data_IF_875685963189
#
_entry.id   IF_875685963189
#
_cell.length_a   1.000
_cell.length_b   1.000
_cell.length_c   1.000
_cell.angle_alpha   90.00
_cell.angle_beta   90.00
_cell.angle_gamma   90.00
#
_symmetry.space_group_name_H-M   'P 1'
#
loop_
_entity.id
_entity.type
_entity.pdbx_description
1 polymer ?
#
# COMPACT_ATOMS: atom_id res chain seq x y z
N UNK A 1 -35.20 -11.67 17.88
CA UNK A 1 -35.29 -10.35 18.36
C UNK A 1 -35.63 -10.10 17.01
N UNK A 2 -36.67 -8.47 17.29
CA UNK A 2 -36.90 -8.09 16.16
C UNK A 2 -35.97 -7.20 16.10
N UNK A 3 -35.25 -6.89 14.48
CA UNK A 3 -34.10 -5.75 14.37
C UNK A 3 -34.86 -3.92 13.96
N UNK A 4 -34.13 -3.33 14.78
CA UNK A 4 -34.43 -2.25 15.02
C UNK A 4 -34.65 -1.38 13.40
N UNK A 5 -34.46 -1.74 12.88
CA UNK A 5 -34.19 -0.99 11.18
C UNK A 5 -34.58 -1.85 10.06
N UNK A 6 -34.71 -1.56 8.88
CA UNK A 6 -34.63 -2.64 7.76
C UNK A 6 -33.62 -1.91 6.85
N UNK A 7 -33.11 -2.70 6.11
CA UNK A 7 -32.05 -2.65 5.01
C UNK A 7 -32.37 -1.34 3.59
N UNK A 8 -33.60 -1.80 3.79
CA UNK A 8 -34.40 -1.11 2.70
C UNK A 8 -34.82 0.83 2.99
N UNK A 9 -34.38 0.93 4.43
CA UNK A 9 -35.14 2.29 4.68
C UNK A 9 -33.81 3.05 4.62
N UNK A 10 -32.57 2.14 5.59
CA UNK A 10 -31.44 2.78 5.40
C UNK A 10 -30.69 3.26 3.90
N UNK A 11 -31.02 2.31 3.00
CA UNK A 11 -30.83 2.29 1.40
C UNK A 11 -31.65 3.65 0.91
N UNK A 12 -33.02 3.84 1.28
CA UNK A 12 -33.67 5.06 0.79
C UNK A 12 -33.48 6.37 1.69
N UNK A 13 -32.72 5.94 2.88
CA UNK A 13 -32.31 7.64 3.58
C UNK A 13 -31.03 7.75 2.76
N UNK A 14 -29.99 7.30 2.42
CA UNK A 14 -28.83 7.18 1.45
C UNK A 14 -29.23 7.86 0.32
N UNK A 15 -29.96 7.23 -0.83
CA UNK A 15 -30.36 7.49 -2.03
C UNK A 15 -31.09 8.94 -1.93
N UNK A 16 -31.82 9.32 -1.13
CA UNK A 16 -32.52 10.42 -1.08
C UNK A 16 -31.41 11.52 -0.19
N UNK A 17 -30.28 11.41 -0.43
CA UNK A 17 -29.16 12.46 -0.06
C UNK A 17 -29.61 12.42 1.33
N UNK A 18 -30.01 11.87 2.46
CA UNK A 18 -30.23 12.30 4.04
C UNK A 18 -29.58 11.22 4.22
N UNK A 19 -28.78 12.35 5.89
CA UNK A 19 -27.77 11.63 6.75
C UNK A 19 -28.44 10.55 7.57
N UNK A 20 -27.83 9.84 7.23
CA UNK A 20 -27.88 8.31 8.26
C UNK A 20 -27.46 8.67 9.46
N UNK A 21 -28.13 8.87 10.89
CA UNK A 21 -27.72 8.78 12.80
C UNK A 21 -26.79 7.92 12.77
N UNK A 22 -26.27 7.86 14.06
CA UNK A 22 -25.52 7.23 14.89
C UNK A 22 -25.70 5.42 14.64
N UNK A 23 -27.31 5.21 15.08
CA UNK A 23 -27.83 3.96 15.67
C UNK A 23 -28.05 3.30 13.82
N UNK A 24 -28.55 3.83 13.29
CA UNK A 24 -28.61 3.14 11.75
C UNK A 24 -27.25 3.00 11.12
N UNK A 25 -25.90 3.49 11.60
CA UNK A 25 -24.87 3.28 11.04
C UNK A 25 -24.22 1.61 11.77
N UNK A 26 -24.53 1.99 13.16
CA UNK A 26 -24.52 0.91 14.26
C UNK A 26 -25.21 -0.02 13.25
N UNK A 27 -26.67 -0.30 13.33
CA UNK A 27 -27.12 -1.33 13.35
C UNK A 27 -27.09 -1.63 11.85
N UNK A 28 -26.78 -0.84 10.78
CA UNK A 28 -26.05 -1.66 9.56
C UNK A 28 -24.99 -2.19 9.04
N UNK A 29 -24.10 -1.89 10.09
CA UNK A 29 -22.49 -2.56 9.79
C UNK A 29 -22.31 -3.84 10.55
N UNK A 30 -23.09 -3.60 11.96
CA UNK A 30 -23.10 -4.87 12.37
C UNK A 30 -24.42 -6.16 11.80
N UNK A 31 -25.89 -5.36 11.55
CA UNK A 31 -26.06 -6.71 10.77
C UNK A 31 -25.71 -7.44 9.71
N UNK A 32 -25.28 -6.40 8.52
CA UNK A 32 -24.13 -7.00 6.95
C UNK A 32 -23.36 -8.00 7.98
N UNK A 33 -22.65 -7.48 9.08
CA UNK A 33 -21.63 -8.59 9.59
C UNK A 33 -22.24 -9.84 9.80
N UNK A 34 -23.43 -9.97 10.70
CA UNK A 34 -23.95 -10.73 11.02
C UNK A 34 -24.77 -11.79 10.06
N UNK A 35 -24.88 -11.07 8.68
CA UNK A 35 -25.43 -11.91 7.48
C UNK A 35 -27.21 -11.22 7.74
N UNK A 36 -27.99 -10.52 8.29
CA UNK A 36 -29.20 -10.05 8.45
C UNK A 36 -29.15 -8.94 7.10
N UNK A 37 -28.50 -8.14 6.63
CA UNK A 37 -28.51 -7.13 5.61
C UNK A 37 -27.85 -8.33 4.10
N UNK A 38 -28.21 -8.37 3.58
CA UNK A 38 -28.19 -9.77 2.40
C UNK A 38 -26.70 -8.42 1.50
N UNK A 39 -26.20 -9.26 0.57
CA UNK A 39 -25.23 -8.40 -0.33
C UNK A 39 -25.77 -8.13 -1.11
N UNK A 40 -26.98 -8.04 -2.22
CA UNK A 40 -27.52 -7.03 -2.89
C UNK A 40 -28.00 -5.94 -2.26
N UNK A 41 -28.26 -5.62 -0.96
CA UNK A 41 -28.93 -4.76 -0.28
C UNK A 41 -27.63 -4.11 -0.04
N UNK A 42 -26.53 -4.69 0.85
CA UNK A 42 -25.64 -3.40 1.13
C UNK A 42 -24.60 -3.05 -0.36
N UNK A 43 -24.99 -3.86 -1.52
CA UNK A 43 -24.23 -3.26 -2.60
C UNK A 43 -25.42 -1.71 -3.27
N UNK A 44 -26.25 -1.86 -2.88
CA UNK A 44 -27.47 -0.52 -3.03
C UNK A 44 -26.71 0.02 -2.23
N UNK A 45 -26.62 -0.12 -0.61
CA UNK A 45 -26.34 0.97 -0.19
C UNK A 45 -25.27 1.49 -0.46
N UNK A 46 -24.31 0.73 -0.74
CA UNK A 46 -22.42 0.91 -1.20
C UNK A 46 -22.86 1.77 -2.60
N UNK A 47 -23.47 1.53 -3.52
CA UNK A 47 -23.95 2.85 -4.20
C UNK A 47 -24.45 3.87 -4.38
N UNK A 48 -25.40 3.64 -3.06
CA UNK A 48 -26.07 5.15 -2.65
C UNK A 48 -24.26 6.49 -2.31
N UNK A 49 -24.04 5.68 -1.23
CA UNK A 49 -22.93 6.11 -0.39
C UNK A 49 -21.98 7.07 -1.93
N UNK A 50 -21.51 6.20 -2.60
CA UNK A 50 -21.13 6.32 -4.03
C UNK A 50 -21.89 7.38 -4.81
N UNK A 51 -22.62 7.33 -5.03
CA UNK A 51 -23.27 9.05 -5.79
C UNK A 51 -23.89 9.33 -5.16
N UNK A 52 -23.75 9.78 -3.63
CA UNK A 52 -24.65 10.79 -2.17
C UNK A 52 -23.45 10.94 -1.94
N UNK A 53 -22.76 10.63 -1.24
CA UNK A 53 -21.58 10.77 -0.49
C UNK A 53 -21.71 10.57 1.10
N UNK A 54 -20.85 10.81 2.05
CA UNK A 54 -20.99 11.05 3.55
C UNK A 54 -20.37 12.15 4.37
N UNK A 55 -21.62 12.68 5.49
CA UNK A 55 -21.03 13.71 5.82
C UNK A 55 -19.64 13.10 6.67
N UNK A 56 -19.01 13.98 7.43
CA UNK A 56 -17.48 13.68 8.09
C UNK A 56 -18.15 13.02 9.76
N UNK A 57 -19.04 12.82 10.38
CA UNK A 57 -19.64 12.70 11.13
C UNK A 57 -19.80 10.91 10.74
N UNK A 58 -20.63 11.23 9.72
CA UNK A 58 -20.68 9.93 8.97
C UNK A 58 -19.72 8.81 8.78
N UNK A 59 -18.57 9.58 8.53
CA UNK A 59 -17.50 8.30 7.78
C UNK A 59 -16.65 8.04 9.49
N UNK A 60 -16.55 9.15 10.23
CA UNK A 60 -16.54 8.94 11.54
C UNK A 60 -16.88 7.67 12.67
N UNK A 61 -18.35 7.08 12.58
CA UNK A 61 -19.24 6.52 12.76
C UNK A 61 -18.87 4.76 12.28
N UNK A 62 -19.33 5.07 10.67
CA UNK A 62 -18.84 4.10 10.30
C UNK A 62 -17.71 3.37 10.17
N UNK A 63 -16.32 4.44 10.17
CA UNK A 63 -15.62 3.21 10.77
C UNK A 63 -15.63 2.95 12.00
N UNK A 64 -16.02 3.65 12.88
CA UNK A 64 -15.96 3.32 14.50
C UNK A 64 -16.79 1.90 14.51
N UNK A 65 -17.44 2.04 13.83
CA UNK A 65 -18.61 0.66 13.87
C UNK A 65 -18.08 -0.63 13.14
N UNK A 66 -17.05 -0.22 12.29
CA UNK A 66 -16.12 -1.35 10.98
C UNK A 66 -15.47 -1.69 12.50
N UNK A 67 -14.77 -0.89 13.51
CA UNK A 67 -13.19 -1.29 14.46
C UNK A 67 -14.07 -1.98 15.34
N UNK A 68 -15.24 -1.87 15.80
CA UNK A 68 -15.82 -2.49 16.79
C UNK A 68 -16.22 -3.66 16.21
N UNK A 69 -16.59 -4.05 15.28
CA UNK A 69 -17.02 -5.35 15.22
C UNK A 69 -16.05 -6.34 15.14
N UNK A 70 -14.64 -6.11 15.43
CA UNK A 70 -13.74 -7.02 14.94
C UNK A 70 -12.87 -6.57 16.53
N UNK A 71 -11.43 -7.24 16.74
CA UNK A 71 -10.46 -7.41 17.96
C UNK A 71 -9.71 -5.87 17.75
N UNK A 72 -9.23 -5.59 18.83
CA UNK A 72 -8.22 -4.09 18.47
C UNK A 72 -6.84 -4.72 19.22
N UNK A 73 -5.84 -4.57 18.65
CA UNK A 73 -4.43 -4.65 18.77
C UNK A 73 -3.74 -4.26 20.38
N UNK A 74 -3.06 -4.58 21.16
CA UNK A 74 -2.60 -3.85 22.28
C UNK A 74 -1.26 -4.16 22.82
N UNK A 75 -0.47 -2.77 22.00
CA UNK A 75 0.94 -3.01 22.23
C UNK A 75 1.48 -2.44 23.78
N UNK A 76 0.67 -2.13 24.73
CA UNK A 76 1.38 -1.80 25.75
C UNK A 76 2.07 -2.49 26.60
N UNK A 77 2.60 -3.49 26.34
CA UNK A 77 3.60 -4.59 27.04
C UNK A 77 5.06 -4.26 26.03
N UNK A 78 5.00 -3.35 25.02
CA UNK A 78 6.37 -2.90 24.36
C UNK A 78 6.50 -1.95 24.99
N UNK A 79 8.56 -1.71 25.37
CA UNK A 79 9.47 -0.81 25.75
C UNK A 79 9.24 0.67 25.07
N UNK A 80 8.77 0.56 23.96
CA UNK A 80 9.22 1.66 22.74
C UNK A 80 7.26 2.12 21.61
N UNK A 81 7.61 3.17 21.77
CA UNK A 81 6.65 3.79 21.28
C UNK A 81 6.12 3.17 19.68
N UNK A 82 4.89 2.84 20.01
CA UNK A 82 4.49 2.11 18.40
C UNK A 82 4.46 3.17 17.19
N UNK A 83 4.50 3.23 15.65
CA UNK A 83 4.38 4.20 14.76
C UNK A 83 4.21 3.04 13.25
N UNK A 84 3.16 2.68 12.90
CA UNK A 84 3.20 2.39 11.45
C UNK A 84 2.73 3.47 10.34
N UNK A 85 2.86 3.00 9.10
CA UNK A 85 2.82 3.59 7.91
C UNK A 85 1.88 2.73 6.84
N UNK A 86 0.71 3.67 6.30
CA UNK A 86 0.10 3.18 5.08
C UNK A 86 -0.01 3.71 3.91
N UNK A 87 0.41 3.13 2.69
CA UNK A 87 0.75 3.60 1.37
C UNK A 87 -1.20 3.39 0.36
N UNK A 88 -1.60 4.32 -0.22
CA UNK A 88 -2.76 3.66 -0.95
C UNK A 88 -2.05 2.82 -2.26
N UNK A 89 -0.91 2.13 -1.94
CA UNK A 89 -0.20 1.67 -3.65
C UNK A 89 0.39 2.14 -4.24
N UNK A 90 1.15 1.99 -5.55
CA UNK A 90 1.40 2.33 -6.61
C UNK A 90 1.99 1.24 -7.53
N UNK A 91 2.75 2.02 -8.53
CA UNK A 91 4.01 1.19 -9.39
C UNK A 91 5.09 1.38 -8.67
N UNK A 92 5.57 -0.36 -8.74
CA UNK A 92 7.20 -0.32 -7.91
C UNK A 92 7.34 0.78 -6.13
N UNK A 93 5.70 0.49 -5.59
CA UNK A 93 5.84 0.99 -4.33
C UNK A 93 6.45 -0.19 -3.06
N UNK A 94 8.03 -0.05 -3.28
CA UNK A 94 8.30 -0.78 -2.45
C UNK A 94 8.75 -0.47 -0.86
N UNK A 95 8.34 0.66 -1.03
CA UNK A 95 9.02 1.56 0.21
C UNK A 95 8.44 0.44 1.68
N UNK A 96 7.41 0.03 1.94
CA UNK A 96 7.12 -0.40 3.46
C UNK A 96 8.83 -1.37 3.57
N UNK A 97 9.15 -2.35 2.61
CA UNK A 97 10.10 -3.29 3.00
C UNK A 97 11.15 -2.59 3.73
N UNK A 98 11.92 -1.41 3.17
CA UNK A 98 13.19 -0.59 4.06
C UNK A 98 12.79 0.00 4.87
N UNK A 99 11.45 0.68 4.66
CA UNK A 99 11.19 1.31 5.67
C UNK A 99 11.01 0.82 7.24
N UNK A 100 10.46 -0.35 6.99
CA UNK A 100 10.04 -0.99 8.54
C UNK A 100 11.13 -0.97 9.49
N UNK A 101 12.28 -1.92 8.85
CA UNK A 101 13.47 -2.39 9.70
C UNK A 101 14.24 -0.87 9.61
N UNK A 102 14.32 0.02 8.91
CA UNK A 102 14.82 1.32 9.33
C UNK A 102 14.27 1.81 10.41
N UNK A 103 13.10 1.72 10.32
CA UNK A 103 12.09 3.12 11.25
C UNK A 103 12.45 1.69 12.71
N UNK A 104 12.20 0.46 12.70
CA UNK A 104 12.67 0.21 13.77
C UNK A 104 14.11 -0.05 14.19
N UNK A 105 14.93 0.34 13.78
CA UNK A 105 16.66 0.00 13.71
C UNK A 105 16.75 2.07 14.78
N UNK A 106 15.65 2.81 14.65
CA UNK A 106 15.97 3.67 15.06
C UNK A 106 15.01 3.51 16.19
N UNK A 107 14.83 2.81 17.40
CA UNK A 107 14.21 2.78 18.50
C UNK A 107 12.63 2.31 18.08
N UNK A 108 11.48 2.69 17.66
CA UNK A 108 10.64 2.04 17.14
C UNK A 108 10.36 0.87 17.40
N UNK A 109 8.58 0.64 17.77
CA UNK A 109 8.14 -0.36 17.06
C UNK A 109 7.00 -0.59 16.00
N UNK A 110 7.19 -1.32 14.76
CA UNK A 110 6.59 -1.47 13.41
C UNK A 110 5.47 -2.14 13.20
N UNK A 111 4.43 -2.75 13.69
CA UNK A 111 3.55 -3.46 13.72
C UNK A 111 2.78 -3.35 12.33
N UNK A 112 3.64 -3.60 10.72
CA UNK A 112 3.25 -3.24 9.67
C UNK A 112 2.06 -4.72 9.15
N UNK A 113 0.43 -3.84 9.50
CA UNK A 113 -0.06 -4.67 8.40
C UNK A 113 -0.24 -4.44 6.95
N UNK A 114 -0.06 -5.27 6.16
CA UNK A 114 -0.05 -5.05 4.96
C UNK A 114 -0.98 -6.35 3.88
N UNK A 115 -1.26 -5.69 3.01
CA UNK A 115 -2.26 -6.24 2.01
C UNK A 115 -1.45 -7.12 0.32
N UNK A 116 -1.90 -8.16 0.07
CA UNK A 116 -1.73 -8.47 -1.41
C UNK A 116 -2.24 -7.43 -2.30
N UNK A 117 -1.87 -7.68 -3.46
CA UNK A 117 -1.84 -6.93 -4.94
C UNK A 117 -2.76 -7.41 -5.77
N UNK A 118 -3.99 -6.33 -6.44
CA UNK A 118 -4.11 -7.13 -7.50
C UNK A 118 -4.44 -6.27 -8.55
N UNK A 119 -4.58 -6.59 -9.93
CA UNK A 119 -3.99 -6.00 -11.12
C UNK A 119 -2.78 -5.14 -11.51
N UNK A 120 -3.06 -3.55 -11.38
CA UNK A 120 -1.03 -2.98 -11.66
C UNK A 120 -0.63 -2.86 -10.34
N UNK A 121 -1.19 -2.71 -9.46
CA UNK A 121 -0.18 -2.55 -8.28
C UNK A 121 0.20 -3.52 -7.59
N UNK A 122 1.25 -3.71 -7.23
CA UNK A 122 1.98 -4.64 -6.49
C UNK A 122 1.98 -4.76 -5.17
N UNK A 123 1.19 -6.05 -4.16
CA UNK A 123 1.37 -6.37 -2.79
C UNK A 123 2.68 -6.09 -2.34
N UNK A 124 2.60 -5.77 -0.78
CA UNK A 124 3.66 -5.76 -0.18
C UNK A 124 3.97 -7.49 0.03
N UNK A 125 3.13 -8.08 0.34
CA UNK A 125 2.73 -9.80 1.22
C UNK A 125 3.79 -10.47 -0.02
N UNK A 126 3.38 -9.78 -1.41
CA UNK A 126 3.38 -10.77 -2.87
C UNK A 126 4.98 -10.69 -3.40
N UNK A 127 5.29 -9.44 -2.40
CA UNK A 127 7.48 -9.26 -2.46
C UNK A 127 7.75 -10.27 -1.44
N UNK A 128 7.17 -10.15 -0.26
CA UNK A 128 8.00 -10.85 0.67
C UNK A 128 7.53 -11.84 0.72
N UNK A 129 6.61 -12.84 -0.01
CA UNK A 129 6.58 -14.18 -0.08
C UNK A 129 7.40 -14.37 -1.53
N UNK A 130 7.81 -14.13 -2.10
CA UNK A 130 8.88 -14.76 -2.99
C UNK A 130 10.88 -14.77 -2.01
N UNK A 131 10.53 -14.26 -0.90
CA UNK A 131 11.49 -15.25 0.13
C UNK A 131 11.40 -16.06 0.42
N UNK A 132 12.45 -17.29 0.60
CA UNK A 132 11.79 -18.57 0.69
C UNK A 132 11.88 -18.76 2.14
N UNK A 133 10.40 -19.33 2.54
CA UNK A 133 10.08 -20.06 3.69
C UNK A 133 9.20 -18.47 4.64
N UNK A 134 9.46 -17.38 4.23
CA UNK A 134 8.89 -16.48 4.74
C UNK A 134 7.32 -16.70 4.70
N UNK A 135 6.48 -15.87 6.04
CA UNK A 135 5.18 -16.46 6.15
C UNK A 135 4.21 -14.83 6.45
N UNK A 136 3.22 -14.88 5.55
CA UNK A 136 2.80 -13.61 5.49
C UNK A 136 1.33 -13.29 6.83
N UNK A 137 1.40 -14.73 7.23
CA UNK A 137 0.32 -15.25 7.89
C UNK A 137 0.81 -15.34 9.73
N UNK A 138 0.14 -14.45 10.44
CA UNK A 138 1.11 -15.09 11.73
C UNK A 138 -0.58 -14.71 13.08
N UNK A 139 -0.09 -15.42 13.73
CA UNK A 139 -1.05 -15.22 15.00
C UNK A 139 -0.92 -13.87 15.83
N UNK A 140 -1.61 -13.42 16.59
CA UNK A 140 -1.51 -11.82 17.71
C UNK A 140 -0.01 -12.14 18.37
N UNK A 141 -0.10 -13.47 18.91
CA UNK A 141 0.98 -13.66 20.17
C UNK A 141 2.34 -13.91 19.19
N UNK A 142 2.50 -14.63 17.90
CA UNK A 142 3.57 -14.69 16.81
C UNK A 142 4.02 -13.36 16.40
N UNK A 143 3.16 -12.17 16.20
CA UNK A 143 3.25 -11.15 15.85
C UNK A 143 3.69 -10.41 17.06
N UNK A 144 3.21 -10.56 18.05
CA UNK A 144 3.84 -9.11 19.31
C UNK A 144 5.24 -10.16 19.73
N UNK A 145 5.50 -11.48 19.64
CA UNK A 145 6.70 -12.19 19.87
C UNK A 145 7.72 -11.31 18.86
N UNK A 146 7.28 -11.17 17.67
CA UNK A 146 8.26 -10.72 16.26
C UNK A 146 8.98 -9.44 16.84
N UNK A 147 7.79 -8.72 16.63
CA UNK A 147 8.44 -7.29 17.37
C UNK A 147 8.59 -7.01 18.68
N UNK A 148 8.96 -7.55 19.50
CA UNK A 148 9.45 -7.47 20.62
C UNK A 148 10.96 -8.03 20.55
N UNK A 149 11.46 -8.96 19.76
CA UNK A 149 12.61 -9.81 19.05
C UNK A 149 13.56 -8.72 18.33
N UNK A 150 12.36 -7.89 17.44
CA UNK A 150 13.20 -7.19 15.97
C UNK A 150 12.48 -5.96 16.14
N UNK A 151 11.37 -5.39 16.47
CA UNK A 151 11.19 -4.27 16.41
C UNK A 151 10.45 -3.92 15.49
N UNK A 152 10.46 -4.69 14.66
CA UNK A 152 9.66 -4.79 13.05
C UNK A 152 8.93 -6.09 13.17
N UNK A 153 7.51 -5.75 11.97
CA UNK A 153 6.59 -7.03 11.63
C UNK A 153 5.96 -6.59 10.52
N UNK A 154 6.38 -7.10 9.03
CA UNK A 154 5.20 -7.09 7.87
C UNK A 154 4.63 -8.20 8.18
N UNK A 155 2.97 -8.26 8.15
CA UNK A 155 1.88 -9.23 7.91
C UNK A 155 0.75 -9.08 7.62
N UNK A 156 -0.01 -9.87 7.22
CA UNK A 156 -1.03 -9.89 6.57
C UNK A 156 -2.14 -9.75 7.98
N UNK A 157 -3.46 -8.62 8.39
CA UNK A 157 -4.20 -8.64 9.08
C UNK A 157 -4.71 -9.81 9.34
N UNK A 158 -4.90 -10.03 10.61
CA UNK A 158 -5.82 -11.32 11.00
C UNK A 158 -7.02 -11.38 10.96
N UNK A 159 -8.06 -12.81 10.68
CA UNK A 159 -9.33 -12.43 10.62
C UNK A 159 -9.98 -11.39 11.28
N UNK A 160 -9.65 -11.85 12.94
CA UNK A 160 -10.38 -10.86 13.97
C UNK A 160 -10.21 -9.61 13.23
N UNK A 161 -9.65 -8.79 12.32
CA UNK A 161 -9.44 -7.34 12.72
C UNK A 161 -10.16 -7.04 12.07
N UNK A 162 -11.08 -6.22 12.43
CA UNK A 162 -12.54 -5.00 11.20
C UNK A 162 -13.10 -6.48 10.15
N UNK A 163 -13.30 -7.17 10.89
CA UNK A 163 -14.29 -8.11 10.04
C UNK A 163 -15.56 -7.78 9.13
N UNK A 164 -15.88 -6.49 9.55
CA UNK A 164 -17.23 -5.95 8.82
C UNK A 164 -16.38 -5.48 7.85
N UNK A 165 -15.08 -4.73 7.77
CA UNK A 165 -14.65 -4.26 6.25
C UNK A 165 -14.27 -5.55 5.72
N UNK A 166 -13.88 -6.26 5.63
CA UNK A 166 -13.16 -7.27 4.85
C UNK A 166 -13.91 -7.94 4.19
N UNK A 167 -14.97 -7.93 4.41
CA UNK A 167 -16.37 -8.27 4.41
C UNK A 167 -16.99 -7.59 2.95
N UNK A 168 -17.13 -6.10 3.25
CA UNK A 168 -17.58 -4.75 2.51
C UNK A 168 -16.72 -4.51 1.44
N UNK A 169 -15.22 -5.12 1.79
CA UNK A 169 -14.63 -4.52 0.95
C UNK A 169 -14.69 -5.72 -0.58
N UNK A 170 -14.32 -7.03 -0.49
CA UNK A 170 -15.12 -7.89 -1.24
C UNK A 170 -15.96 -7.97 -1.67
N UNK A 171 -17.17 -7.19 -1.26
CA UNK A 171 -18.48 -6.85 -2.11
C UNK A 171 -18.32 -5.79 -3.06
N UNK A 172 -17.36 -4.44 -2.62
CA UNK A 172 -17.42 -3.38 -3.17
C UNK A 172 -16.50 -3.56 -4.44
N UNK A 173 -15.46 -4.38 -4.14
CA UNK A 173 -14.61 -5.04 -5.65
C UNK A 173 -15.15 -5.69 -6.82
N UNK A 174 -16.11 -6.25 -6.69
CA UNK A 174 -16.94 -6.88 -7.90
C UNK A 174 -18.57 -5.79 -7.87
N UNK A 175 -18.49 -5.24 -6.90
CA UNK A 175 -19.96 -4.03 -7.75
C UNK A 175 -19.52 -2.97 -8.06
N UNK A 176 -18.46 -2.51 -8.16
CA UNK A 176 -17.77 -0.85 -8.85
C UNK A 176 -18.38 -0.03 -7.81
N UNK A 177 -17.70 -0.13 -6.75
CA UNK A 177 -17.99 0.93 -5.44
C UNK A 177 -16.59 1.21 -4.97
N UNK A 178 -15.74 0.50 -5.11
CA UNK A 178 -14.32 0.95 -4.18
C UNK A 178 -14.11 2.36 -4.41
N UNK A 179 -14.44 3.13 -5.68
CA UNK A 179 -13.91 4.69 -5.56
C UNK A 179 -14.67 5.93 -4.94
N UNK A 180 -15.54 4.95 -4.19
CA UNK A 180 -16.50 5.69 -2.92
C UNK A 180 -15.36 6.62 -1.53
N UNK A 181 -14.96 7.73 -1.74
CA UNK A 181 -14.10 8.06 -0.95
C UNK A 181 -14.73 7.67 0.49
N UNK A 182 -15.68 7.94 1.10
CA UNK A 182 -15.99 8.00 2.53
C UNK A 182 -15.60 6.53 2.88
N UNK A 183 -15.87 5.16 2.00
CA UNK A 183 -15.73 4.36 2.22
C UNK A 183 -14.16 3.97 2.32
N UNK A 184 -13.58 4.74 1.31
CA UNK A 184 -11.92 3.86 1.21
C UNK A 184 -11.56 4.49 2.61
N UNK A 185 -11.47 6.04 2.81
CA UNK A 185 -11.53 5.86 4.38
C UNK A 185 -11.40 5.31 5.31
N UNK A 186 -13.03 4.76 5.09
CA UNK A 186 -13.14 4.01 6.44
C UNK A 186 -12.34 2.65 6.62
N UNK A 187 -12.38 1.57 5.56
CA UNK A 187 -11.74 0.81 5.09
C UNK A 187 -10.13 1.01 5.40
N UNK A 188 -9.38 2.08 5.01
CA UNK A 188 -8.07 2.07 5.54
C UNK A 188 -8.08 2.39 7.19
N UNK A 189 -8.52 3.03 7.29
CA UNK A 189 -8.61 4.00 8.83
C UNK A 189 -9.53 2.66 9.64
N UNK A 190 -9.89 2.22 9.45
CA UNK A 190 -10.31 0.96 10.08
C UNK A 190 -9.75 -0.29 11.01
N UNK A 191 -8.75 -0.70 10.01
CA UNK A 191 -7.76 -1.49 10.00
C UNK A 191 -6.74 -0.84 11.09
N UNK A 192 -6.33 0.11 10.17
CA UNK A 192 -4.99 1.10 11.36
C UNK A 192 -5.66 1.34 12.46
N UNK A 193 -6.72 1.50 12.91
CA UNK A 193 -6.99 1.90 14.07
C UNK A 193 -7.16 1.02 15.19
N UNK A 194 -7.58 -0.19 14.51
CA UNK A 194 -7.79 -1.79 15.07
C UNK A 194 -6.37 -2.01 15.49
N UNK A 195 -5.38 -2.05 14.74
CA UNK A 195 -3.85 -2.24 14.72
C UNK A 195 -3.15 -1.66 16.19
N UNK A 196 -3.92 -0.79 16.43
CA UNK A 196 -3.56 -0.26 17.85
C UNK A 196 -2.24 0.41 18.09
N UNK A 197 -1.99 0.91 16.81
CA UNK A 197 -0.32 1.97 16.42
C UNK A 197 -1.10 3.75 17.55
N UNK A 198 -0.17 3.94 18.20
CA UNK A 198 0.28 4.95 18.74
C UNK A 198 0.36 6.34 17.76
N UNK A 199 1.01 5.90 16.69
CA UNK A 199 1.24 7.34 15.90
C UNK A 199 1.08 6.30 14.09
N UNK A 200 0.46 7.06 12.97
CA UNK A 200 0.38 7.03 11.52
C UNK A 200 0.68 7.49 10.81
N UNK A 201 1.53 7.44 9.88
CA UNK A 201 2.02 7.90 8.60
C UNK A 201 1.63 7.48 7.36
N UNK A 202 0.47 8.28 6.77
CA UNK A 202 0.11 8.22 5.32
C UNK A 202 0.70 8.54 4.26
N UNK A 203 0.99 7.83 3.26
CA UNK A 203 1.55 7.94 1.95
C UNK A 203 0.35 7.51 1.20
N UNK A 204 -0.02 9.02 0.58
CA UNK A 204 -1.14 9.02 -0.03
C UNK A 204 -0.52 9.30 -1.60
N UNK A 205 -0.89 8.53 -2.68
CA UNK A 205 -0.16 8.45 -3.63
C UNK A 205 -0.94 9.11 -4.81
N UNK A 206 -0.46 10.17 -5.64
CA UNK A 206 -1.28 10.25 -6.87
C UNK A 206 -0.62 10.32 -8.23
N UNK A 207 -1.20 10.48 -9.30
CA UNK A 207 -0.56 10.66 -10.66
C UNK A 207 -0.95 9.00 -11.38
N UNK A 208 -0.62 9.28 -12.59
CA UNK A 208 -1.38 7.69 -13.22
C UNK A 208 -0.74 6.63 -12.33
N UNK A 209 0.42 6.05 -12.04
CA UNK A 209 0.50 4.76 -11.53
C UNK A 209 -0.39 4.51 -9.67
N UNK A 210 -0.88 5.35 -9.66
CA UNK A 210 -1.86 5.53 -8.26
C UNK A 210 -3.05 4.89 -8.15
N UNK A 211 -3.97 4.69 -7.55
CA UNK A 211 -5.30 4.50 -7.12
C UNK A 211 -6.37 5.65 -7.51
N UNK A 212 -5.70 6.81 -6.65
CA UNK A 212 -6.12 7.91 -6.25
C UNK A 212 -5.35 9.11 -7.53
N UNK A 213 -5.26 8.74 -9.11
CA UNK A 213 -5.05 9.54 -9.73
C UNK A 213 -5.11 11.42 -9.80
N UNK A 214 -6.44 11.59 -9.33
CA UNK A 214 -6.62 13.01 -9.36
C UNK A 214 -6.06 13.72 -7.72
N UNK A 215 -5.29 14.52 -8.17
CA UNK A 215 -4.68 15.14 -6.28
C UNK A 215 -5.57 16.11 -5.79
N UNK A 216 -6.78 16.06 -6.14
CA UNK A 216 -7.91 16.88 -5.63
C UNK A 216 -8.70 15.94 -4.74
N UNK A 217 -8.93 14.63 -5.39
CA UNK A 217 -9.60 13.52 -4.43
C UNK A 217 -8.34 12.83 -3.88
N UNK A 218 -7.16 12.88 -3.88
CA UNK A 218 -6.06 12.77 -3.23
C UNK A 218 -5.72 13.26 -1.94
N UNK A 219 -5.98 14.31 -2.17
CA UNK A 219 -5.99 15.41 -0.64
C UNK A 219 -7.65 15.14 0.10
N UNK A 220 -8.70 15.10 -0.50
CA UNK A 220 -9.52 14.58 0.06
C UNK A 220 -9.60 14.09 0.81
N UNK A 221 -9.35 12.47 0.42
CA UNK A 221 -8.91 10.89 0.93
C UNK A 221 -8.06 11.47 2.08
N UNK A 222 -6.71 11.87 1.36
CA UNK A 222 -5.69 11.92 2.34
C UNK A 222 -6.40 13.05 4.15
N UNK A 223 -7.19 14.46 3.78
CA UNK A 223 -8.22 15.39 5.10
C UNK A 223 -8.55 13.83 5.59
N UNK A 224 -9.73 13.50 5.28
CA UNK A 224 -10.66 12.61 5.65
C UNK A 224 -9.99 11.52 6.51
N UNK A 225 -8.96 10.73 6.17
CA UNK A 225 -8.26 9.75 7.03
C UNK A 225 -7.58 10.28 7.96
N UNK A 226 -6.98 11.69 7.85
CA UNK A 226 -6.46 12.33 9.12
C UNK A 226 -7.05 12.81 10.05
N UNK A 227 -8.56 13.29 9.62
CA UNK A 227 -9.56 13.93 10.81
C UNK A 227 -10.04 12.48 11.54
N UNK A 228 -9.95 11.47 10.93
CA UNK A 228 -10.59 10.06 11.70
C UNK A 228 -9.69 9.67 12.20
N UNK A 229 -8.20 9.85 12.03
CA UNK A 229 -7.58 9.41 12.68
C UNK A 229 -7.44 9.80 13.94
N UNK A 230 -7.08 11.54 14.31
CA UNK A 230 -7.31 12.70 15.16
C UNK A 230 -8.35 12.20 16.29
N UNK A 231 -9.92 11.96 15.61
CA UNK A 231 -10.84 11.67 16.59
C UNK A 231 -10.61 10.16 16.99
N UNK A 232 -10.35 9.53 16.82
CA UNK A 232 -9.56 8.26 17.40
C UNK A 232 -8.73 7.95 18.24
N UNK A 233 -8.00 9.44 18.45
CA UNK A 233 -6.84 9.61 19.63
C UNK A 233 -5.19 9.26 18.64
N UNK A 234 -5.08 8.65 17.62
CA UNK A 234 -3.80 8.42 16.78
C UNK A 234 -3.26 9.47 16.64
N UNK A 235 -2.10 9.62 16.92
CA UNK A 235 -1.10 11.03 16.08
C UNK A 235 -0.90 10.33 14.99
N UNK A 236 -1.31 11.02 13.75
CA UNK A 236 -1.42 11.25 12.69
C UNK A 236 -1.11 12.22 11.94
N UNK A 237 -0.14 11.72 10.58
CA UNK A 237 -0.30 12.76 9.47
C UNK A 237 -0.16 12.12 8.02
N UNK A 238 -0.53 13.03 7.29
CA UNK A 238 -0.50 12.21 5.33
C UNK A 238 0.33 13.32 4.96
N UNK A 239 1.12 12.64 3.61
CA UNK A 239 1.39 12.87 2.93
C UNK A 239 1.36 12.34 1.47
N UNK A 240 0.91 13.54 0.43
CA UNK A 240 0.57 13.21 -0.59
C UNK A 240 1.64 13.26 -1.64
N UNK A 241 1.74 11.93 -2.14
CA UNK A 241 2.90 11.90 -3.03
C UNK A 241 2.51 11.29 -4.60
N UNK A 242 3.84 11.84 -5.42
CA UNK A 242 4.18 11.22 -6.74
C UNK A 242 4.14 9.61 -6.80
N UNK A 243 2.69 9.44 -8.20
CA UNK A 243 3.15 8.36 -8.62
C UNK A 243 3.31 8.42 -10.17
N UNK A 244 3.51 9.43 -11.05
CA UNK A 244 3.24 9.33 -12.32
C UNK A 244 4.51 8.62 -12.74
N UNK A 245 5.37 8.35 -12.26
CA UNK A 245 6.85 7.83 -12.52
C UNK A 245 7.06 6.39 -11.58
N UNK A 246 7.12 4.93 -11.97
CA UNK A 246 7.23 4.05 -10.94
C UNK A 246 8.10 4.18 -10.33
N UNK A 247 7.96 3.60 -8.89
CA UNK A 247 9.11 4.06 -7.81
C UNK A 247 10.34 3.31 -8.19
N UNK A 248 11.39 3.45 -8.08
CA UNK A 248 12.89 2.54 -8.21
C UNK A 248 13.23 2.36 -9.51
N UNK A 249 13.98 1.88 -9.75
CA UNK A 249 14.27 0.78 -11.16
C UNK A 249 13.29 -0.70 -11.58
N UNK A 250 12.58 -1.05 -10.50
CA UNK A 250 12.09 -2.23 -11.10
C UNK A 250 10.50 -2.48 -10.52
N UNK A 251 9.51 -2.99 -11.16
CA UNK A 251 8.38 -3.26 -10.75
C UNK A 251 7.81 -4.74 -11.47
N UNK A 252 8.05 -5.64 -9.99
CA UNK A 252 7.79 -7.02 -10.26
C UNK A 252 8.10 -7.25 -8.58
N UNK A 253 7.97 -8.35 -8.02
CA UNK A 253 7.70 -9.43 -6.83
C UNK A 253 9.32 -9.75 -6.35
N UNK A 254 10.21 -10.32 -6.61
CA UNK A 254 11.35 -10.91 -6.10
C UNK A 254 12.40 -9.39 -7.14
N UNK A 255 11.82 -8.63 -7.74
CA UNK A 255 12.96 -7.80 -8.43
C UNK A 255 13.25 -6.66 -7.40
N UNK A 256 11.42 -6.36 -6.88
CA UNK A 256 11.70 -5.27 -6.03
C UNK A 256 12.56 -5.37 -4.59
N UNK A 257 11.88 -6.94 -4.09
CA UNK A 257 12.49 -6.98 -3.39
C UNK A 257 14.29 -7.23 -2.98
N UNK A 258 15.05 -7.31 -4.02
CA UNK A 258 16.48 -7.04 -4.32
C UNK A 258 16.53 -5.74 -4.26
N UNK A 259 15.59 -4.82 -5.36
CA UNK A 259 16.05 -3.48 -5.15
C UNK A 259 15.99 -2.71 -3.33
N UNK A 260 14.93 -3.30 -2.57
CA UNK A 260 14.89 -3.31 -1.29
C UNK A 260 15.85 -3.32 -0.49
N UNK A 261 16.71 -4.41 -0.66
CA UNK A 261 17.70 -5.11 -0.01
C UNK A 261 19.11 -3.92 -0.42
N UNK A 262 19.10 -3.78 -1.87
CA UNK A 262 19.93 -2.77 -2.29
C UNK A 262 20.34 -1.35 -1.47
N UNK A 263 18.93 -0.83 -0.92
CA UNK A 263 19.00 0.20 0.11
C UNK A 263 18.92 0.12 1.18
N UNK A 264 18.91 -1.04 1.68
CA UNK A 264 18.76 -1.34 3.12
C UNK A 264 20.46 -1.63 3.27
N UNK A 265 21.48 -1.79 2.09
CA UNK A 265 22.91 -1.81 2.41
C UNK A 265 23.33 -0.45 1.44
N UNK A 266 22.81 0.24 2.08
CA UNK A 266 23.51 1.63 1.86
C UNK A 266 23.56 2.14 0.19
N UNK A 267 22.96 1.77 -0.66
CA UNK A 267 23.04 1.92 -2.11
C UNK A 267 21.36 2.16 -2.54
N UNK A 268 20.53 1.92 -3.73
CA UNK A 268 19.67 1.19 -4.50
C UNK A 268 19.04 2.92 -5.20
N UNK A 269 17.71 3.16 -5.95
CA UNK A 269 17.45 4.12 -6.46
C UNK A 269 17.29 5.01 -5.70
N UNK A 270 17.67 6.21 -6.16
CA UNK A 270 17.83 7.43 -5.52
C UNK A 270 16.38 7.77 -4.55
N UNK A 271 15.51 8.11 -5.11
CA UNK A 271 13.88 8.01 -5.21
C UNK A 271 13.00 7.25 -4.05
N UNK A 272 13.78 5.98 -4.41
CA UNK A 272 13.40 5.21 -2.96
C UNK A 272 13.99 5.37 -2.03
N UNK A 273 15.35 5.48 -1.98
CA UNK A 273 15.80 6.02 -0.51
C UNK A 273 15.66 7.37 -0.11
N UNK A 274 15.40 8.38 -0.78
CA UNK A 274 14.55 9.78 -0.41
C UNK A 274 13.47 9.09 -0.03
N UNK A 275 12.57 8.71 -0.77
CA UNK A 275 11.30 8.91 -0.04
C UNK A 275 11.44 7.83 1.32
N UNK A 276 11.95 7.10 1.13
CA UNK A 276 12.05 6.01 2.53
C UNK A 276 12.58 6.50 3.54
N UNK A 277 13.74 7.54 3.74
CA UNK A 277 14.28 8.21 4.68
C UNK A 277 13.41 9.16 5.14
N UNK A 278 12.57 9.68 3.96
CA UNK A 278 11.82 10.83 4.50
C UNK A 278 10.36 10.87 5.40
N UNK A 279 9.85 9.54 4.71
CA UNK A 279 8.78 8.78 5.84
C UNK A 279 9.28 8.04 7.29
N UNK A 280 10.44 8.14 7.59
CA UNK A 280 11.13 7.49 8.44
C UNK A 280 11.22 8.52 9.57
N UNK A 281 11.62 10.00 8.50
CA UNK A 281 11.89 10.81 9.58
C UNK A 281 10.17 11.33 10.17
N UNK A 282 9.45 11.09 9.42
CA UNK A 282 8.04 11.63 9.35
C UNK A 282 7.06 10.50 10.81
N UNK A 283 7.62 9.67 10.32
CA UNK A 283 7.46 8.08 11.50
C UNK A 283 7.90 8.36 12.81
N UNK A 284 9.41 8.64 12.83
CA UNK A 284 10.07 9.30 13.77
C UNK A 284 9.80 10.23 14.68
N UNK A 285 9.09 11.59 14.02
CA UNK A 285 8.56 12.73 14.54
C UNK A 285 7.95 12.28 15.25
N UNK A 286 6.58 11.56 14.58
CA UNK A 286 5.00 11.41 15.44
C UNK A 286 5.60 10.44 16.41
N UNK A 287 6.20 9.56 16.49
CA UNK A 287 6.55 8.90 17.66
C UNK A 287 7.56 9.36 18.49
N UNK A 288 7.79 10.77 18.73
CA UNK A 288 8.48 11.55 19.78
C UNK A 288 9.88 10.43 19.62
N UNK A 289 10.65 10.14 18.85
CA UNK A 289 11.63 9.86 18.88
C UNK A 289 12.97 10.61 18.21
N UNK A 290 13.85 11.53 18.84
CA UNK A 290 14.72 12.32 18.50
C UNK A 290 16.10 12.12 18.86
N UNK A 291 16.83 12.75 18.00
CA UNK A 291 18.48 12.49 18.46
C UNK A 291 18.89 11.13 17.16
N UNK A 292 18.42 10.66 16.32
CA UNK A 292 19.02 9.36 15.43
C UNK A 292 18.28 9.95 13.76
N UNK A 293 19.04 10.16 13.22
CA UNK A 293 18.83 10.23 11.39
C UNK A 293 18.82 9.13 11.14
N UNK A 294 17.51 8.47 10.20
CA UNK A 294 17.45 7.19 9.72
C UNK A 294 18.53 6.95 8.48
N UNK A 295 18.75 7.90 8.12
CA UNK A 295 19.67 8.12 7.11
C UNK A 295 21.09 7.26 7.41
N UNK A 296 21.47 7.74 8.79
CA UNK A 296 23.03 7.45 9.28
C UNK A 296 23.00 5.61 9.43
N UNK A 297 21.20 5.14 9.63
CA UNK A 297 21.07 3.69 10.10
C UNK A 297 21.34 2.90 8.66
N UNK A 298 20.93 3.61 7.68
CA UNK A 298 21.00 3.05 6.05
C UNK A 298 22.10 2.73 6.16
N UNK A 299 23.58 3.72 6.29
CA UNK A 299 24.57 3.30 5.59
C UNK A 299 25.77 3.10 7.19
N UNK A 300 25.48 2.66 7.78
CA UNK A 300 25.84 1.78 8.95
C UNK A 300 25.47 0.59 9.11
N UNK A 301 24.61 0.07 8.16
CA UNK A 301 24.34 -1.18 8.05
C UNK A 301 23.04 -1.98 9.23
N UNK A 302 22.83 -0.87 10.21
CA UNK A 302 21.99 -1.30 11.35
C UNK A 302 20.36 -1.09 11.00
N UNK A 303 19.90 -1.31 9.42
CA UNK A 303 18.51 -1.12 8.91
C UNK A 303 18.49 -2.61 8.64
N UNK A 304 19.60 -2.93 8.05
CA UNK A 304 20.45 -4.61 7.37
C UNK A 304 19.94 -5.67 8.25
N UNK A 305 20.60 -5.32 9.49
CA UNK A 305 20.38 -5.73 10.73
C UNK A 305 18.97 -6.19 11.21
N UNK A 306 18.16 -5.30 11.46
CA UNK A 306 17.09 -5.47 11.49
C UNK A 306 16.33 -6.11 10.35
N UNK A 307 16.56 -5.75 9.35
CA UNK A 307 15.53 -6.61 7.92
C UNK A 307 15.93 -8.08 7.99
N UNK A 308 17.34 -8.53 8.11
CA UNK A 308 17.48 -9.95 8.44
C UNK A 308 16.94 -10.37 9.59
N UNK A 309 16.79 -9.88 10.75
CA UNK A 309 16.50 -10.61 12.00
C UNK A 309 14.92 -10.84 11.77
N UNK A 310 13.98 -9.78 11.28
CA UNK A 310 12.85 -9.85 11.22
C UNK A 310 12.28 -10.32 9.98
N UNK A 311 13.25 -10.80 8.69
CA UNK A 311 12.64 -11.97 7.96
C UNK A 311 12.87 -13.32 8.66
N UNK A 312 14.11 -13.51 9.17
CA UNK A 312 13.98 -14.81 10.00
C UNK A 312 13.28 -15.15 11.22
N UNK A 313 12.59 -14.33 11.85
CA UNK A 313 11.35 -14.33 12.61
C UNK A 313 10.52 -14.28 12.40
N UNK A 314 10.06 -13.81 11.21
CA UNK A 314 8.61 -14.72 10.40
C UNK A 314 8.95 -15.74 9.34
N UNK A 315 10.19 -17.01 10.10
CA UNK A 315 10.85 -18.08 9.13
C UNK A 315 11.11 -17.79 7.39
N UNK A 316 11.68 -16.78 7.18
CA UNK A 316 12.25 -16.20 5.65
C UNK A 316 13.33 -16.46 6.49
N UNK A 317 14.51 -17.04 5.09
CA UNK A 317 15.50 -16.85 4.55
C UNK A 317 16.00 -15.42 3.66
N UNK A 318 16.75 -14.58 4.32
CA UNK A 318 17.27 -13.40 4.14
C UNK A 318 18.83 -13.34 2.98
N UNK A 319 19.22 -14.67 3.25
CA UNK A 319 20.62 -14.80 2.20
C UNK A 319 19.93 -15.87 0.89
N UNK A 320 18.67 -16.77 1.12
CA UNK A 320 18.47 -17.34 -0.12
C UNK A 320 18.52 -16.55 -1.45
N UNK A 321 18.85 -17.44 -2.13
CA UNK A 321 18.49 -16.81 -3.74
C UNK A 321 16.90 -16.16 -4.20
N UNK A 322 16.78 -15.03 -4.49
CA UNK A 322 15.33 -15.17 -5.25
C UNK A 322 15.24 -15.31 -5.92
N UNK A 323 13.90 -15.59 -6.38
CA UNK A 323 13.16 -16.20 -7.71
C UNK A 323 13.39 -15.28 -9.15
N UNK A 324 14.32 -15.80 -10.03
CA UNK A 324 14.47 -15.22 -11.22
C UNK A 324 13.30 -15.63 -12.61
N UNK A 325 12.80 -15.24 -13.73
CA UNK A 325 12.44 -15.53 -14.46
C UNK A 325 13.22 -16.14 -15.37
N UNK A 326 12.23 -17.27 -16.04
CA UNK A 326 13.11 -17.67 -17.32
C UNK A 326 13.92 -17.12 -18.83
N UNK A 327 12.62 -16.60 -18.71
CA UNK A 327 12.83 -15.51 -20.16
C UNK A 327 13.03 -14.02 -20.07
N UNK A 328 13.49 -13.61 -20.63
CA UNK A 328 13.98 -12.07 -20.57
C UNK A 328 13.54 -11.48 -22.39
N UNK A 329 12.86 -10.25 -22.02
CA UNK A 329 13.13 -9.35 -23.42
C UNK A 329 13.62 -7.87 -23.49
N UNK A 330 14.03 -7.59 -24.12
CA UNK A 330 14.79 -6.06 -24.15
C UNK A 330 13.80 -5.51 -24.99
N UNK A 331 13.47 -4.04 -24.40
CA UNK A 331 12.88 -2.80 -24.91
C UNK A 331 13.94 -2.08 -24.86
N UNK A 332 13.96 -1.56 -26.11
CA UNK A 332 15.31 -0.51 -27.07
C UNK A 332 14.34 0.93 -27.18
N UNK A 333 15.59 1.88 -26.85
CA UNK A 333 15.13 3.34 -27.53
C UNK A 333 14.91 3.23 -28.83
N UNK A 334 13.94 3.88 -29.15
CA UNK A 334 13.35 3.96 -30.73
C UNK A 334 14.22 5.36 -31.42
N UNK A 335 14.20 6.41 -30.75
CA UNK A 335 15.14 7.33 -30.86
C UNK A 335 16.36 7.64 -29.26
N UNK A 336 16.99 8.23 -29.82
CA UNK A 336 17.83 9.41 -28.86
C UNK A 336 17.51 10.52 -28.35
N UNK A 337 17.41 11.12 -26.88
CA UNK A 337 17.17 11.67 -26.47
C UNK A 337 16.53 11.47 -24.91
N UNK A 338 16.53 12.89 -24.28
CA UNK A 338 16.12 13.10 -22.79
C UNK A 338 14.98 12.49 -22.30
N UNK A 339 14.87 11.72 -21.62
CA UNK A 339 13.48 11.03 -20.54
C UNK A 339 12.73 12.00 -20.55
N UNK A 340 11.35 12.23 -20.51
CA UNK A 340 11.12 13.51 -20.06
C UNK A 340 9.67 12.95 -19.23
N UNK A 341 8.91 11.51 -19.51
CA UNK A 341 7.88 11.14 -19.18
C UNK A 341 7.85 9.77 -19.33
N UNK A 342 7.59 8.91 -18.21
CA UNK A 342 7.46 7.66 -18.02
C UNK A 342 6.00 7.42 -17.55
N UNK A 343 5.29 6.89 -18.13
CA UNK A 343 3.74 6.29 -17.30
C UNK A 343 3.86 5.08 -16.69
N UNK A 344 3.97 5.47 -15.15
CA UNK A 344 3.77 3.85 -13.93
C UNK A 344 2.59 3.20 -14.11
N UNK A 345 1.47 3.95 -14.85
CA UNK A 345 0.31 3.03 -14.71
C UNK A 345 0.49 2.05 -16.02
N UNK A 346 0.72 2.04 -17.03
CA UNK A 346 1.54 1.63 -18.20
C UNK A 346 2.39 0.36 -18.02
N UNK A 347 3.49 0.74 -17.23
CA UNK A 347 4.86 -0.08 -16.67
C UNK A 347 4.37 -0.94 -15.79
N UNK A 348 3.52 -0.80 -14.96
CA UNK A 348 2.45 -1.63 -13.43
C UNK A 348 1.61 -2.41 -14.90
N UNK A 349 0.13 -1.83 -15.63
CA UNK A 349 0.05 -2.95 -16.28
C UNK A 349 1.07 -4.08 -16.72
N UNK A 350 1.96 -3.32 -17.94
CA UNK A 350 2.97 -4.81 -18.18
C UNK A 350 3.36 -5.10 -17.69
N UNK A 351 3.77 -5.48 -16.27
CA UNK A 351 4.30 -6.32 -15.45
C UNK A 351 3.70 -7.17 -15.07
N UNK A 352 2.03 -6.52 -14.63
CA UNK A 352 0.78 -7.40 -14.77
C UNK A 352 0.59 -8.55 -15.51
N UNK A 353 0.86 -8.01 -16.39
CA UNK A 353 0.27 -9.02 -17.83
C UNK A 353 1.55 -9.93 -18.07
N UNK A 354 3.11 -9.62 -17.55
CA UNK A 354 3.90 -10.59 -17.69
C UNK A 354 3.56 -11.56 -16.31
N UNK A 355 3.08 -11.50 -15.46
CA UNK A 355 2.65 -12.57 -14.14
C UNK A 355 3.14 -12.28 -13.11
N UNK A 356 3.26 -10.69 -13.01
CA UNK A 356 3.88 -10.38 -11.77
C UNK A 356 3.01 -10.08 -10.65
N UNK A 357 0.85 -9.59 -10.91
CA UNK A 357 0.13 -9.22 -10.25
C UNK A 357 -0.97 -10.07 -10.99
N UNK A 358 -2.04 -10.34 -9.69
CA UNK A 358 -3.08 -11.21 -9.93
C UNK A 358 -4.32 -10.72 -10.49
N UNK A 359 -4.99 -11.29 -11.60
CA UNK A 359 -5.81 -11.35 -12.12
C UNK A 359 -7.39 -11.23 -11.22
N UNK A 360 -7.40 -12.28 -10.42
CA UNK A 360 -8.16 -12.47 -9.35
C UNK A 360 -7.75 -13.20 -8.32
N UNK A 361 -8.35 -13.35 -6.98
CA UNK A 361 -8.01 -13.67 -5.93
C UNK A 361 -7.50 -15.05 -5.85
N UNK A 362 -6.42 -15.65 -5.14
CA UNK A 362 -5.91 -16.85 -5.01
C UNK A 362 -5.39 -17.43 -6.33
N UNK A 363 -4.78 -16.40 -7.44
CA UNK A 363 -4.66 -16.77 -8.71
C UNK A 363 -2.64 -16.65 -8.24
N UNK A 364 -1.78 -17.87 -8.53
CA UNK A 364 -0.85 -18.27 -8.40
C UNK A 364 0.16 -16.49 -9.47
N UNK A 365 1.06 -16.46 -8.83
CA UNK A 365 2.03 -14.88 -8.84
C UNK A 365 3.17 -15.84 -9.60
N UNK A 366 3.60 -15.42 -10.76
CA UNK A 366 5.03 -15.92 -11.14
C UNK A 366 6.05 -14.43 -10.35
N UNK A 367 6.72 -15.38 -9.49
CA UNK A 367 7.20 -14.63 -8.53
C UNK A 367 9.13 -13.79 -9.21
N UNK A 368 9.12 -14.25 -9.88
CA UNK A 368 10.22 -13.55 -11.09
C UNK A 368 9.91 -12.33 -11.73
N UNK A 369 8.49 -12.49 -11.79
CA UNK A 369 8.22 -11.74 -13.50
C UNK A 369 8.13 -10.63 -12.95
N UNK A 370 8.47 -9.37 -14.38
CA UNK A 370 8.05 -7.81 -13.89
C UNK A 370 9.32 -7.17 -14.43
N UNK A 371 9.36 -5.49 -14.48
CA UNK A 371 9.90 -5.11 -15.37
C UNK A 371 11.54 -4.56 -14.49
N UNK A 372 12.34 -4.38 -15.68
CA UNK A 372 13.54 -3.64 -14.99
C UNK A 372 13.44 -2.75 -15.62
N UNK A 373 14.07 -1.38 -15.22
CA UNK A 373 13.97 0.31 -15.82
C UNK A 373 15.20 0.73 -16.10
N UNK A 374 15.73 0.91 -17.09
CA UNK A 374 17.12 1.37 -17.81
C UNK A 374 17.55 2.57 -17.46
N UNK A 375 16.13 3.96 -17.49
CA UNK A 375 17.11 4.92 -17.56
C UNK A 375 15.05 5.28 -17.44
N UNK A 376 15.02 6.55 -16.73
CA UNK A 376 14.27 7.22 -15.69
C UNK A 376 14.16 8.65 -16.19
N UNK A 377 13.13 9.33 -16.38
CA UNK A 377 12.67 10.80 -16.41
C UNK A 377 13.89 11.63 -15.90
N UNK A 378 14.85 12.49 -16.99
CA UNK A 378 15.75 13.65 -16.42
C UNK A 378 16.95 12.70 -16.82
N UNK A 379 17.44 11.46 -17.95
CA UNK A 379 18.38 10.79 -18.00
C UNK A 379 18.51 11.07 -19.91
N UNK A 380 19.19 11.16 -20.35
CA UNK A 380 19.60 10.66 -21.79
C UNK A 380 19.96 9.42 -22.37
N UNK A 381 19.23 8.94 -23.09
CA UNK A 381 19.18 7.62 -24.11
C UNK A 381 19.70 8.06 -25.32
N UNK A 382 20.43 6.69 -26.10
CA UNK A 382 20.89 6.98 -26.94
C UNK A 382 19.93 5.90 -28.17
N UNK A 383 19.61 5.79 -29.27
CA UNK A 383 18.65 5.09 -30.20
C UNK A 383 19.26 3.58 -30.04
N UNK A 384 18.74 2.74 -29.59
CA UNK A 384 19.19 0.90 -29.56
C UNK A 384 19.60 1.13 -27.93
N UNK A 385 20.09 1.66 -27.23
CA UNK A 385 19.78 1.83 -25.76
C UNK A 385 18.79 1.03 -25.21
N UNK A 386 19.07 0.41 -24.26
CA UNK A 386 18.14 -0.69 -23.28
C UNK A 386 17.18 0.41 -22.50
N UNK A 387 15.30 0.79 -22.41
CA UNK A 387 15.03 1.20 -21.49
C UNK A 387 14.22 0.42 -20.80
N UNK A 388 13.86 -1.10 -21.02
CA UNK A 388 13.24 -2.00 -20.01
C UNK A 388 13.87 -3.15 -20.68
N UNK A 389 14.05 -3.79 -19.70
CA UNK A 389 13.91 -5.38 -19.51
C UNK A 389 12.92 -6.32 -18.73
N UNK A 390 12.02 -6.89 -19.39
CA UNK A 390 10.81 -7.60 -19.29
C UNK A 390 11.08 -9.64 -19.26
N UNK A 391 10.37 -9.43 -17.69
CA UNK A 391 10.80 -10.56 -16.94
C UNK A 391 9.39 -11.81 -17.07
N UNK A 392 10.05 -12.87 -17.52
CA UNK A 392 8.73 -13.99 -17.06
C UNK A 392 9.14 -15.42 -17.44
N UNK A 393 8.34 -16.51 -16.97
CA UNK A 393 8.69 -18.09 -17.61
C UNK A 393 7.79 -18.36 -18.59
N UNK A 394 6.92 -16.96 -18.96
CA UNK A 394 6.10 -17.76 -20.15
C UNK A 394 6.18 -16.49 -21.56
N UNK A 395 6.97 -16.75 -22.79
CA UNK A 395 7.39 -15.79 -23.38
C UNK A 395 5.74 -15.45 -24.52
N UNK A 396 5.08 -16.59 -24.47
CA UNK A 396 3.37 -15.83 -24.69
C UNK A 396 2.98 -14.39 -24.10
N UNK A 397 3.47 -13.83 -23.16
CA UNK A 397 2.89 -13.38 -22.52
C UNK A 397 3.87 -11.40 -22.45
N UNK A 398 4.95 -11.48 -23.94
CA UNK A 398 6.01 -10.52 -23.77
C UNK A 398 5.14 -9.74 -25.10
N UNK A 399 4.04 -10.07 -26.00
CA UNK A 399 3.16 -9.36 -26.92
C UNK A 399 2.20 -8.17 -25.86
N UNK A 400 1.51 -9.14 -25.40
CA UNK A 400 0.61 -8.12 -24.90
C UNK A 400 1.07 -7.06 -23.52
N UNK A 401 2.37 -7.52 -23.08
CA UNK A 401 3.03 -6.43 -22.41
C UNK A 401 4.16 -5.14 -23.18
N UNK A 402 4.40 -5.32 -24.62
CA UNK A 402 4.80 -4.64 -25.32
C UNK A 402 3.53 -3.57 -25.78
N UNK A 403 2.61 -4.61 -26.29
CA UNK A 403 1.55 -3.62 -26.27
C UNK A 403 0.74 -2.22 -24.87
N UNK A 404 1.46 -3.12 -23.72
CA UNK A 404 1.25 -1.88 -22.88
C UNK A 404 2.12 -0.87 -22.72
N UNK A 405 3.31 -1.26 -22.74
CA UNK A 405 4.15 -0.25 -22.82
C UNK A 405 4.56 0.65 -24.11
N UNK A 406 3.65 1.01 -25.04
CA UNK A 406 3.22 1.69 -25.97
C UNK A 406 3.18 2.92 -25.73
N UNK A 407 3.83 4.07 -26.24
CA UNK A 407 3.78 5.62 -25.25
C UNK A 407 3.83 5.85 -23.78
N UNK A 408 4.96 4.58 -23.23
CA UNK A 408 5.06 4.92 -21.83
C UNK A 408 5.95 5.76 -21.77
N UNK A 409 7.18 6.17 -22.47
CA UNK A 409 7.82 6.87 -22.58
C UNK A 409 7.82 7.90 -23.69
N UNK A 410 8.43 8.86 -23.10
CA UNK A 410 8.32 10.26 -24.16
C UNK A 410 10.04 11.12 -24.00
N UNK A 411 9.96 11.71 -25.14
CA UNK A 411 11.48 11.96 -25.51
C UNK A 411 11.16 13.36 -25.86
N UNK A 412 11.62 14.48 -24.48
CA UNK A 412 11.78 15.97 -24.89
C UNK A 412 13.37 16.61 -24.97
N UNK A 413 13.32 17.46 -25.19
CA UNK A 413 14.64 18.47 -24.62
C UNK A 413 14.74 19.39 -23.21
N UNK A 414 13.38 19.21 -22.42
CA UNK A 414 13.29 20.05 -21.59
C UNK A 414 12.66 18.95 -20.57
N UNK A 415 13.17 18.59 -19.21
CA UNK A 415 12.69 18.05 -18.42
C UNK A 415 12.82 18.99 -16.82
N UNK A 416 11.62 18.75 -15.89
CA UNK A 416 11.53 19.58 -14.89
C UNK A 416 11.34 18.14 -13.64
N UNK A 417 12.14 17.84 -12.85
CA UNK A 417 11.98 17.30 -11.45
C UNK A 417 11.23 17.63 -10.74
N UNK A 418 9.77 16.82 -11.01
CA UNK A 418 8.53 17.20 -10.05
C UNK A 418 9.57 16.18 -8.49
N UNK A 419 8.55 17.19 -7.51
CA UNK A 419 9.00 17.02 -5.76
C UNK A 419 8.55 15.54 -5.92
N UNK A 420 9.10 14.58 -4.97
CA UNK A 420 8.23 13.03 -4.37
C UNK A 420 7.25 13.44 -3.45
N UNK A 421 7.41 14.46 -2.73
CA UNK A 421 6.44 14.82 -1.50
C UNK A 421 5.81 16.39 -2.53
N UNK A 422 4.08 16.24 -2.40
CA UNK A 422 3.78 17.47 -3.26
C UNK A 422 3.07 18.53 -2.05
N UNK A 423 2.35 17.04 -1.14
CA UNK A 423 2.41 18.08 0.13
C UNK A 423 2.03 17.47 2.06
N UNK A 424 1.59 18.17 2.66
CA UNK A 424 1.71 17.68 3.94
C UNK A 424 0.43 17.91 4.50
N UNK A 425 -0.15 17.28 5.24
CA UNK A 425 -1.32 17.33 5.64
C UNK A 425 -1.66 17.04 7.34
N UNK A 426 -1.71 17.21 8.10
CA UNK A 426 -2.01 17.01 9.57
C UNK A 426 -1.37 17.54 10.75
#
# INVERSE_FOLDING_TARGET
MTERYTAPEIIALKRDRNVLNDDQIDWVVDAYTRGVVADEQMSALAMAILLNGMERHEISRWTDAMIRSGEKMNWSMLDRPTVDKHSTGGVGDKITLPLVPLVASCGAAVPQLSGRGLGHTGGTLDKLESISGWKASLTNDEMLKVIQDTGGVICAAGAGLAPADKKLYALRDVTATVEAIPLIASSIMSKKIAEGTGSLVLDVKTGSGAFMSDPVKARELATVMVEIGKSAGVNIKALITAMDVPLGLTAGNALEVRESVEVLAGGGPADVVELTVLLAREMLELAGISGVDPADNLKNGKAMDHWRRMIKAQNGDPDAALPTANEKLVINAEKSGTVTRMDALKVGVAAWRLGAGRSKQGEQLQLGAGIEIHAKPGETVKAGQALFTLHTDKPELFERAQESLQGAVEFDSNYQRLPLVLERIG
#
